data_IF_920452970583
#
_entry.id   IF_920452970583
#
_cell.length_a   1.000
_cell.length_b   1.000
_cell.length_c   1.000
_cell.angle_alpha   90.00
_cell.angle_beta   90.00
_cell.angle_gamma   90.00
#
_symmetry.space_group_name_H-M   'P 1'
#
loop_
_entity.id
_entity.type
_entity.pdbx_description
1 polymer ?
#
# COMPACT_ATOMS: atom_id res chain seq x y z
N UNK A 1 9.77 43.91 -24.48
CA UNK A 1 8.40 43.08 -24.00
C UNK A 1 7.07 43.96 -24.23
N UNK A 2 6.43 43.70 -24.89
CA UNK A 2 5.30 44.33 -25.69
C UNK A 2 3.91 43.99 -24.42
N UNK A 3 2.98 45.11 -24.18
CA UNK A 3 1.95 45.06 -23.39
C UNK A 3 1.28 43.76 -23.25
N UNK A 4 0.69 43.24 -24.70
CA UNK A 4 0.36 41.81 -24.98
C UNK A 4 1.17 40.87 -24.56
N UNK A 5 2.17 40.78 -24.98
CA UNK A 5 2.84 39.54 -24.02
C UNK A 5 3.13 39.09 -22.53
N UNK A 6 3.16 40.48 -21.78
CA UNK A 6 2.67 40.36 -20.52
C UNK A 6 1.34 39.89 -20.11
N UNK A 7 0.42 40.00 -20.91
CA UNK A 7 -1.31 39.25 -20.15
C UNK A 7 -1.22 37.78 -21.03
N UNK A 8 -0.12 37.70 -21.97
CA UNK A 8 -0.70 35.83 -22.21
C UNK A 8 0.11 35.00 -21.34
N UNK A 9 1.33 35.66 -21.17
CA UNK A 9 2.25 34.92 -20.17
C UNK A 9 1.12 34.92 -18.69
N UNK A 10 0.18 36.12 -18.17
CA UNK A 10 0.00 36.04 -17.46
C UNK A 10 -1.33 34.54 -17.27
N UNK A 11 -2.29 34.54 -18.33
CA UNK A 11 -2.90 33.73 -18.87
C UNK A 11 -2.15 32.40 -18.98
N UNK A 12 -1.05 32.14 -19.60
CA UNK A 12 -0.45 30.94 -19.19
C UNK A 12 -0.35 30.33 -17.87
N UNK A 13 0.48 31.27 -17.17
CA UNK A 13 0.29 30.99 -15.43
C UNK A 13 -0.83 30.70 -14.53
N UNK A 14 -1.65 31.23 -14.84
CA UNK A 14 -3.34 30.47 -14.02
C UNK A 14 -3.56 29.54 -14.51
N UNK A 15 -3.50 29.55 -15.99
CA UNK A 15 -3.59 27.64 -16.67
C UNK A 15 -2.85 26.79 -15.59
N UNK A 16 -1.55 26.92 -15.80
CA UNK A 16 -0.25 25.84 -15.32
C UNK A 16 -0.69 25.60 -13.99
N UNK A 17 -0.75 26.94 -13.13
CA UNK A 17 -1.26 26.61 -11.32
C UNK A 17 -2.56 25.95 -11.17
N UNK A 18 -3.73 26.51 -12.04
CA UNK A 18 -4.68 25.63 -12.06
C UNK A 18 -4.60 24.22 -12.36
N UNK A 19 -4.07 23.83 -13.07
CA UNK A 19 -3.79 22.49 -13.28
C UNK A 19 -3.17 21.85 -12.24
N UNK A 20 -1.90 22.31 -11.91
CA UNK A 20 -1.18 21.93 -10.61
C UNK A 20 -2.00 21.31 -9.57
N UNK A 21 -3.02 22.89 -9.11
CA UNK A 21 -3.57 22.58 -8.02
C UNK A 21 -4.98 21.58 -7.99
N UNK A 22 -5.41 21.46 -9.38
CA UNK A 22 -6.42 20.29 -9.59
C UNK A 22 -5.75 18.73 -9.68
N UNK A 23 -4.85 18.51 -9.99
CA UNK A 23 -4.09 17.24 -10.08
C UNK A 23 -3.36 16.50 -8.62
N UNK A 24 -3.09 18.03 -7.98
CA UNK A 24 -2.85 18.03 -6.54
C UNK A 24 -3.73 17.46 -5.25
N UNK A 25 -4.89 18.55 -5.64
CA UNK A 25 -6.42 18.16 -4.95
C UNK A 25 -7.29 16.75 -5.35
N UNK A 26 -6.92 16.22 -6.91
CA UNK A 26 -7.77 14.78 -6.85
C UNK A 26 -6.45 13.62 -5.82
N UNK A 27 -5.11 14.08 -6.64
CA UNK A 27 -4.49 12.98 -5.38
C UNK A 27 -4.69 13.08 -4.12
N UNK A 28 -4.61 14.36 -3.08
CA UNK A 28 -4.86 14.25 -1.72
C UNK A 28 -6.46 13.62 -1.74
N UNK A 29 -7.08 13.69 -2.33
CA UNK A 29 -8.66 12.87 -2.12
C UNK A 29 -8.71 11.70 -1.94
N UNK A 30 -8.10 11.09 -2.83
CA UNK A 30 -7.45 9.25 -3.04
C UNK A 30 -6.46 8.95 -1.70
N UNK A 31 -5.69 9.59 -1.19
CA UNK A 31 -4.84 9.68 -0.20
C UNK A 31 -5.85 9.72 1.05
N UNK A 32 -6.83 10.46 1.51
CA UNK A 32 -7.81 10.74 2.31
C UNK A 32 -9.03 9.75 2.44
N UNK A 33 -9.31 9.11 1.15
CA UNK A 33 -9.80 7.73 1.14
C UNK A 33 -8.94 6.57 1.72
N UNK A 34 -8.23 6.39 1.43
CA UNK A 34 -7.58 5.05 1.39
C UNK A 34 -6.65 4.94 3.01
N UNK A 35 -6.49 6.30 3.78
CA UNK A 35 -6.66 6.64 5.52
C UNK A 35 -7.31 5.98 6.01
N UNK A 36 -8.57 6.79 5.71
CA UNK A 36 -10.05 6.67 6.20
C UNK A 36 -10.35 5.26 5.61
N UNK A 37 -9.77 3.97 5.17
CA UNK A 37 -10.35 2.91 5.31
C UNK A 37 -11.19 2.37 4.02
N UNK A 38 -11.41 3.40 2.95
CA UNK A 38 -13.11 3.24 2.28
C UNK A 38 -12.82 1.48 1.18
N UNK A 39 -11.11 1.13 1.12
CA UNK A 39 -11.43 -0.17 0.49
C UNK A 39 -12.43 -1.32 0.77
N UNK A 40 -13.67 -1.51 0.55
CA UNK A 40 -14.38 -2.07 1.21
C UNK A 40 -14.60 -3.85 0.80
N UNK A 41 -13.40 -4.45 -0.20
CA UNK A 41 -13.52 -5.49 -1.08
C UNK A 41 -11.80 -5.64 -1.16
N UNK A 42 -11.51 -6.88 -0.37
CA UNK A 42 -10.28 -7.55 -0.88
C UNK A 42 -10.07 -7.76 -2.18
N UNK A 43 -9.53 -7.59 -3.19
CA UNK A 43 -9.53 -8.32 -4.31
C UNK A 43 -9.58 -10.05 -4.21
N UNK A 44 -10.74 -10.25 -5.16
CA UNK A 44 -10.34 -12.35 -5.35
C UNK A 44 -9.14 -12.53 -5.11
N UNK A 45 -8.02 -11.95 -6.12
CA UNK A 45 -6.89 -12.26 -6.10
C UNK A 45 -5.98 -12.32 -5.14
N UNK A 46 -6.30 -11.80 -3.83
CA UNK A 46 -5.60 -11.73 -2.97
C UNK A 46 -6.00 -12.97 -2.07
N UNK A 47 -5.38 -14.10 -2.06
CA UNK A 47 -5.82 -15.18 -1.15
C UNK A 47 -4.30 -14.73 0.31
N UNK A 48 -5.19 -14.71 1.39
CA UNK A 48 -5.05 -14.29 2.76
C UNK A 48 -4.43 -15.85 3.21
N UNK A 49 -4.79 -16.63 3.08
CA UNK A 49 -4.08 -18.08 3.51
C UNK A 49 -3.32 -18.47 2.57
N UNK A 50 -3.08 -18.28 1.68
CA UNK A 50 -1.97 -18.68 0.91
C UNK A 50 -0.81 -17.82 1.65
N UNK A 51 -1.20 -16.10 2.13
CA UNK A 51 0.02 -15.40 2.51
C UNK A 51 0.27 -15.91 3.81
N UNK A 52 -0.48 -16.72 4.53
CA UNK A 52 -0.16 -17.25 6.43
C UNK A 52 0.78 -18.05 5.86
N UNK A 53 0.41 -19.14 4.99
CA UNK A 53 1.01 -20.44 4.84
C UNK A 53 2.83 -20.05 4.46
N UNK A 54 3.00 -18.62 3.49
CA UNK A 54 4.45 -18.41 2.65
C UNK A 54 5.15 -17.82 4.35
N UNK A 55 4.31 -17.53 5.44
CA UNK A 55 5.16 -16.85 6.28
C UNK A 55 5.60 -17.62 7.17
N UNK A 56 5.28 -19.01 7.17
CA UNK A 56 5.59 -19.92 8.49
C UNK A 56 4.16 -20.22 8.76
N UNK A 57 3.21 -20.26 8.76
CA UNK A 57 1.82 -20.06 8.91
C UNK A 57 1.37 -19.27 10.47
N UNK A 58 0.61 -19.32 10.83
CA UNK A 58 0.05 -18.80 12.33
C UNK A 58 0.66 -18.89 13.62
N UNK A 59 1.33 -20.32 13.68
CA UNK A 59 2.20 -20.12 14.84
C UNK A 59 2.98 -19.23 14.68
N UNK A 60 4.03 -18.55 13.25
CA UNK A 60 5.50 -18.11 12.81
C UNK A 60 4.77 -16.87 13.44
N UNK A 61 3.75 -16.15 13.29
CA UNK A 61 3.28 -14.76 13.06
C UNK A 61 2.82 -14.24 14.45
N UNK A 62 3.51 -13.58 15.18
CA UNK A 62 2.97 -12.27 16.19
C UNK A 62 2.17 -11.70 16.06
N UNK A 63 1.93 -10.73 15.28
CA UNK A 63 1.33 -9.51 15.21
C UNK A 63 1.63 -8.89 13.74
N UNK A 64 0.52 -8.35 12.88
CA UNK A 64 0.67 -7.17 11.53
C UNK A 64 -0.08 -6.44 12.00
N UNK A 65 0.77 -4.71 11.23
CA UNK A 65 0.56 -3.95 11.15
C UNK A 65 0.64 -2.96 9.78
N UNK A 66 -0.67 -2.00 9.44
CA UNK A 66 -0.50 -1.93 8.23
C UNK A 66 -0.34 -0.50 8.13
N UNK A 67 0.88 0.37 6.95
CA UNK A 67 0.32 1.55 6.62
C UNK A 67 -0.49 1.81 5.53
N UNK A 68 -0.29 2.74 4.75
CA UNK A 68 -1.23 3.14 3.56
C UNK A 68 -0.80 2.41 2.66
N UNK A 69 0.64 1.67 2.19
CA UNK A 69 0.83 0.88 1.13
C UNK A 69 0.66 -0.60 1.48
N UNK A 70 1.47 -0.26 2.95
CA UNK A 70 2.43 -1.74 3.02
C UNK A 70 2.03 -2.68 4.47
N UNK A 71 2.22 -3.63 4.62
CA UNK A 71 1.91 -4.51 5.56
C UNK A 71 3.43 -4.93 6.65
N UNK A 72 3.35 -4.47 7.92
CA UNK A 72 4.70 -5.04 8.50
C UNK A 72 3.87 -6.16 8.82
N UNK A 73 4.79 -7.36 8.92
CA UNK A 73 3.92 -8.72 9.74
C UNK A 73 5.88 -9.34 10.85
N UNK A 74 5.28 -8.79 12.08
CA UNK A 74 6.22 -9.33 12.90
C UNK A 74 6.06 -11.19 12.85
N UNK A 75 7.49 -11.42 12.87
CA UNK A 75 7.53 -13.13 12.68
C UNK A 75 8.86 -13.14 14.10
N UNK A 76 8.60 -14.55 14.52
CA UNK A 76 9.48 -15.49 15.02
C UNK A 76 10.53 -15.71 14.85
N UNK A 77 10.09 -16.90 13.55
CA UNK A 77 11.12 -17.65 12.73
C UNK A 77 11.55 -16.85 11.32
N UNK A 78 12.75 -16.77 10.88
CA UNK A 78 12.84 -15.62 9.45
C UNK A 78 12.92 -17.28 8.23
N UNK A 79 13.57 -18.50 8.62
CA UNK A 79 13.88 -19.42 8.21
C UNK A 79 12.71 -20.12 7.42
N UNK A 80 11.59 -20.01 8.47
CA UNK A 80 9.80 -20.59 7.57
C UNK A 80 9.71 -19.84 6.64
N UNK A 81 10.10 -18.65 6.44
CA UNK A 81 9.77 -17.63 5.72
C UNK A 81 10.08 -18.07 4.34
N UNK A 82 8.88 -18.20 3.00
CA UNK A 82 9.46 -18.43 1.62
C UNK A 82 9.42 -17.26 1.11
N UNK A 83 10.46 -16.63 0.91
CA UNK A 83 10.62 -15.24 0.33
C UNK A 83 10.56 -15.21 -0.89
N UNK A 84 11.16 -16.32 -1.79
CA UNK A 84 11.01 -16.26 -3.17
C UNK A 84 9.57 -16.27 -3.68
N UNK A 85 8.79 -17.34 -3.23
CA UNK A 85 7.19 -16.84 -3.59
C UNK A 85 6.43 -16.15 -3.23
N UNK A 86 6.74 -15.29 -2.12
CA UNK A 86 6.48 -14.17 -1.67
C UNK A 86 6.19 -12.80 -2.41
N UNK A 87 7.86 -12.92 -3.38
CA UNK A 87 7.77 -12.06 -3.70
C UNK A 87 7.20 -12.29 -5.91
N UNK A 88 7.14 -13.45 -6.03
CA UNK A 88 6.37 -14.04 -7.36
C UNK A 88 4.53 -13.98 -7.02
N UNK A 89 4.53 -13.44 -5.74
CA UNK A 89 2.36 -13.32 -5.83
C UNK A 89 2.44 -11.79 -6.42
N UNK A 90 1.62 -12.29 -8.08
CA UNK A 90 1.13 -10.78 -8.34
C UNK A 90 0.94 -9.45 -7.58
N UNK A 91 0.58 -9.58 -6.58
CA UNK A 91 0.03 -8.03 -5.64
C UNK A 91 1.24 -8.20 -4.72
N UNK A 92 2.14 -8.76 -4.96
CA UNK A 92 3.62 -7.97 -3.92
C UNK A 92 4.31 -7.19 -5.06
N UNK A 93 4.31 -5.44 -4.93
CA UNK A 93 4.91 -5.00 -5.57
C UNK A 93 6.49 -4.72 -4.93
N UNK A 94 7.02 -5.38 -3.92
CA UNK A 94 7.94 -5.33 -2.94
C UNK A 94 8.41 -6.05 -1.89
N UNK A 95 9.35 -6.55 -1.62
CA UNK A 95 9.42 -7.38 -0.13
C UNK A 95 10.47 -6.84 0.46
N UNK A 96 10.75 -6.53 1.84
CA UNK A 96 11.51 -5.93 2.71
C UNK A 96 11.70 -6.59 4.11
N UNK A 97 12.80 -7.49 4.15
CA UNK A 97 13.11 -8.64 5.27
C UNK A 97 13.88 -7.97 6.33
N UNK A 98 13.36 -7.92 7.22
CA UNK A 98 14.65 -7.98 8.68
C UNK A 98 14.83 -8.40 9.38
N UNK A 99 15.41 -8.73 10.64
CA UNK A 99 15.86 -9.95 11.28
C UNK A 99 14.05 -10.33 11.81
N UNK A 100 13.26 -9.29 12.84
CA UNK A 100 12.63 -10.11 13.17
C UNK A 100 11.39 -9.73 12.75
N UNK A 101 10.82 -9.06 11.31
CA UNK A 101 10.03 -8.35 10.69
C UNK A 101 10.21 -8.50 9.19
N UNK A 102 8.89 -8.77 8.73
CA UNK A 102 8.36 -8.54 7.06
C UNK A 102 7.80 -7.20 6.50
N UNK A 103 8.04 -7.03 5.73
CA UNK A 103 7.42 -5.41 5.29
C UNK A 103 6.89 -5.56 3.81
N UNK A 104 5.72 -5.89 3.54
CA UNK A 104 5.09 -6.43 2.05
C UNK A 104 4.80 -5.09 1.52
N UNK A 105 4.79 -4.56 0.44
CA UNK A 105 4.01 -3.37 -0.61
C UNK A 105 2.93 -4.33 -1.15
N UNK A 106 2.10 -3.96 -0.72
CA UNK A 106 0.71 -4.63 -1.37
C UNK A 106 -0.11 -3.06 -1.74
N UNK A 107 0.80 -2.21 -1.63
CA UNK A 107 -0.28 -0.66 -2.65
C UNK A 107 -1.22 -0.76 -1.52
N UNK A 108 -2.78 -0.32 -2.32
CA UNK A 108 -3.91 0.16 -1.45
C UNK A 108 -4.60 -0.66 -0.35
N UNK A 109 -4.38 -1.70 -0.85
CA UNK A 109 -4.53 -2.84 0.00
C UNK A 109 -4.25 -2.98 1.38
N UNK A 110 -3.48 -2.34 1.51
CA UNK A 110 -2.55 -2.94 2.88
C UNK A 110 -3.32 -2.81 3.85
N UNK A 111 -4.44 -1.89 4.26
CA UNK A 111 -5.15 -2.11 5.57
C UNK A 111 -5.82 -3.27 5.68
N UNK A 112 -6.65 -3.18 4.65
CA UNK A 112 -8.04 -4.50 4.64
C UNK A 112 -6.99 -5.86 4.50
N UNK A 113 -5.99 -6.15 4.05
CA UNK A 113 -5.19 -7.56 3.85
C UNK A 113 -4.92 -7.39 5.28
N UNK A 114 -4.28 -7.06 5.87
CA UNK A 114 -3.83 -6.40 7.42
C UNK A 114 -4.78 -7.30 8.70
N UNK A 115 -6.33 -6.52 8.62
CA UNK A 115 -7.10 -7.05 9.27
C UNK A 115 -7.72 -8.27 9.26
N UNK A 116 -7.46 -9.02 7.59
CA UNK A 116 -8.10 -10.36 7.17
C UNK A 116 -7.15 -11.01 8.26
N UNK A 117 -5.75 -10.90 8.09
CA UNK A 117 -4.39 -11.32 8.70
C UNK A 117 -4.77 -11.60 10.11
N UNK A 118 -4.74 -10.62 10.47
CA UNK A 118 -5.69 -10.32 12.36
C UNK A 118 -6.36 -11.45 12.62
N UNK A 119 -7.64 -11.26 11.74
CA UNK A 119 -8.56 -12.14 11.60
C UNK A 119 -8.37 -13.29 11.92
N UNK A 120 -7.69 -13.83 10.89
CA UNK A 120 -7.27 -15.65 11.06
C UNK A 120 -5.89 -15.80 11.95
N UNK A 121 -5.39 -14.58 12.39
CA UNK A 121 -4.33 -14.86 13.34
C UNK A 121 -4.99 -15.45 14.78
N UNK A 122 -6.45 -14.27 14.91
CA UNK A 122 -6.97 -14.50 15.81
C UNK A 122 -7.95 -15.56 16.35
N UNK A 123 -8.83 -16.66 15.16
CA UNK A 123 -9.18 -18.00 14.70
C UNK A 123 -8.15 -19.02 15.03
#
# INVERSE_FOLDING_TARGET
MTTGDKWKIAMLTIFTFGFCWLYWRIKNNKVKKLKKGEINRLDSSMDTLELVNLLGGKNNIISASSTISRIKVFINDKTAVQKDKLEQLKYVSGLMISSNNISIVVGDYAKKLCEELNNEIMK
#
